data_IF_725552960243
#
_entry.id   IF_725552960243
#
_cell.length_a   1.000
_cell.length_b   1.000
_cell.length_c   1.000
_cell.angle_alpha   90.00
_cell.angle_beta   90.00
_cell.angle_gamma   90.00
#
_symmetry.space_group_name_H-M   'P 1'
#
loop_
_entity.id
_entity.type
_entity.pdbx_description
1 polymer ?
#
# COMPACT_ATOMS: atom_id res chain seq x y z
N UNK A 1 -3.90 44.12 36.74
CA UNK A 1 -3.77 42.63 37.00
C UNK A 1 -3.99 42.05 35.77
N UNK A 2 -3.29 41.38 34.88
CA UNK A 2 -3.12 41.11 33.62
C UNK A 2 -2.49 40.31 33.51
N UNK A 3 -0.79 40.18 34.25
CA UNK A 3 0.08 39.72 33.50
C UNK A 3 0.43 37.71 33.69
N UNK A 4 -0.82 37.37 34.68
CA UNK A 4 -0.47 36.24 34.78
C UNK A 4 -0.92 35.06 33.72
N UNK A 5 -2.01 35.23 33.04
CA UNK A 5 -2.56 34.57 32.42
C UNK A 5 -1.79 34.33 30.77
N UNK A 6 -1.06 35.26 30.61
CA UNK A 6 0.01 35.42 29.10
C UNK A 6 1.57 34.32 29.44
N UNK A 7 1.84 34.47 30.33
CA UNK A 7 2.87 33.32 30.77
C UNK A 7 2.74 31.85 30.84
N UNK A 8 1.35 31.90 31.09
CA UNK A 8 0.85 30.33 30.66
C UNK A 8 0.24 30.24 29.61
N UNK A 9 -0.26 30.62 28.54
CA UNK A 9 -0.21 30.46 27.07
C UNK A 9 0.84 30.11 26.20
N UNK A 10 2.33 31.34 26.83
CA UNK A 10 3.62 30.95 25.86
C UNK A 10 3.88 29.63 26.01
N UNK A 11 4.06 28.38 27.22
CA UNK A 11 4.64 27.74 27.63
C UNK A 11 3.62 26.59 26.80
N UNK A 12 2.33 26.71 26.78
CA UNK A 12 1.31 26.13 26.60
C UNK A 12 1.30 25.89 24.73
N UNK A 13 1.39 26.81 24.42
CA UNK A 13 1.84 27.18 23.04
C UNK A 13 3.27 26.37 22.44
N UNK A 14 4.54 26.76 22.84
CA UNK A 14 5.23 26.08 22.28
C UNK A 14 5.58 24.51 22.85
N UNK A 15 4.73 24.02 24.41
CA UNK A 15 4.14 22.47 24.50
C UNK A 15 3.65 21.91 23.20
N UNK A 16 2.87 22.92 22.47
CA UNK A 16 1.78 22.23 21.17
C UNK A 16 2.71 22.21 20.04
N UNK A 17 3.98 23.33 20.04
CA UNK A 17 4.47 23.42 18.74
C UNK A 17 5.63 21.95 18.75
N UNK A 18 6.18 21.96 19.67
CA UNK A 18 7.23 21.00 20.05
C UNK A 18 6.53 19.23 19.69
N UNK A 19 5.00 19.19 19.99
CA UNK A 19 4.47 17.90 20.07
C UNK A 19 3.75 18.12 18.25
N UNK A 20 5.15 18.58 17.84
CA UNK A 20 4.79 18.13 16.20
C UNK A 20 5.42 16.50 16.01
N UNK A 21 4.23 15.69 15.24
CA UNK A 21 4.60 13.92 14.97
C UNK A 21 5.56 13.48 14.36
N UNK A 22 6.48 14.13 13.83
CA UNK A 22 7.60 13.95 13.44
C UNK A 22 7.73 12.51 12.77
N UNK A 23 7.83 11.81 13.72
CA UNK A 23 8.12 9.87 13.60
C UNK A 23 6.90 9.88 13.16
N UNK A 24 5.33 10.11 12.86
CA UNK A 24 4.59 9.87 11.78
C UNK A 24 4.58 10.36 10.51
N UNK A 25 5.31 11.34 9.99
CA UNK A 25 5.24 11.42 8.04
C UNK A 25 6.52 11.15 8.38
N UNK A 26 7.57 10.89 9.08
CA UNK A 26 8.46 9.49 8.10
C UNK A 26 8.07 7.92 7.85
N UNK A 27 7.19 7.80 8.76
CA UNK A 27 6.36 6.46 8.56
C UNK A 27 6.04 6.50 7.29
N UNK A 28 4.63 7.58 7.37
CA UNK A 28 3.79 7.51 6.19
C UNK A 28 4.53 8.02 4.76
N UNK A 29 5.40 8.62 4.51
CA UNK A 29 6.77 8.88 3.82
C UNK A 29 7.31 7.50 3.16
N UNK A 30 7.33 6.58 3.95
CA UNK A 30 8.12 5.51 3.29
C UNK A 30 7.09 4.53 3.18
N UNK A 31 5.69 4.24 3.44
CA UNK A 31 4.82 3.65 3.48
C UNK A 31 4.05 4.15 2.08
N UNK A 32 3.83 5.34 1.57
CA UNK A 32 3.81 5.57 -0.05
C UNK A 32 4.39 5.35 -0.69
N UNK A 33 5.93 5.47 -0.20
CA UNK A 33 7.21 5.15 -1.29
C UNK A 33 7.39 3.69 -1.71
N UNK A 34 7.06 3.03 -0.32
CA UNK A 34 6.87 1.47 -0.72
C UNK A 34 5.73 1.32 -1.57
N UNK A 35 4.02 1.56 -0.80
CA UNK A 35 3.46 1.32 -2.49
C UNK A 35 3.33 1.65 -3.74
N UNK A 36 4.19 2.85 -3.75
CA UNK A 36 4.15 3.76 -4.90
C UNK A 36 5.56 2.53 -5.68
N UNK A 37 6.60 2.03 -5.07
CA UNK A 37 7.52 1.40 -6.00
C UNK A 37 6.57 -0.43 -6.40
N UNK A 38 5.59 -0.51 -5.42
CA UNK A 38 4.36 -2.04 -6.04
C UNK A 38 3.91 -1.45 -7.18
N UNK A 39 3.37 -0.42 -7.23
CA UNK A 39 2.54 0.01 -8.29
C UNK A 39 3.12 0.42 -9.65
N UNK A 40 4.08 1.01 -9.34
CA UNK A 40 4.99 1.12 -10.86
C UNK A 40 5.86 0.24 -11.01
N UNK A 41 5.86 -1.19 -9.90
CA UNK A 41 6.58 -2.42 -10.88
C UNK A 41 5.77 -3.15 -11.22
N UNK A 42 4.43 -3.06 -10.94
CA UNK A 42 3.52 -4.74 -11.20
C UNK A 42 3.73 -4.66 -13.02
N UNK A 43 3.58 -6.32 -13.33
CA UNK A 43 3.38 -6.66 -14.33
C UNK A 43 1.97 -7.45 -14.47
N UNK A 44 1.17 -7.28 -15.69
CA UNK A 44 0.10 -8.36 -15.87
C UNK A 44 0.08 -9.43 -15.68
N UNK A 45 -0.38 -10.40 -14.92
CA UNK A 45 0.03 -11.60 -14.77
C UNK A 45 0.00 -12.48 -16.07
N UNK A 46 -1.11 -12.15 -16.81
CA UNK A 46 -1.18 -13.05 -18.57
C UNK A 46 0.71 -12.67 -18.87
N UNK A 47 0.90 -11.57 -19.15
CA UNK A 47 2.74 -11.06 -19.62
C UNK A 47 3.23 -12.50 -18.80
N UNK A 48 3.22 -12.34 -17.59
CA UNK A 48 4.19 -12.97 -16.89
C UNK A 48 4.51 -14.91 -17.53
N UNK A 49 2.94 -15.19 -17.50
CA UNK A 49 2.75 -16.52 -17.95
C UNK A 49 3.10 -16.40 -19.13
N UNK A 50 2.96 -15.96 -20.24
CA UNK A 50 3.39 -15.86 -21.79
C UNK A 50 5.00 -15.43 -21.70
N UNK A 51 5.56 -15.14 -20.82
CA UNK A 51 6.95 -14.90 -21.04
C UNK A 51 7.56 -16.21 -21.01
N UNK A 52 8.72 -16.73 -21.42
CA UNK A 52 9.67 -18.23 -21.20
C UNK A 52 10.85 -18.10 -20.11
N UNK A 53 10.78 -16.85 -19.80
CA UNK A 53 11.52 -16.93 -18.66
C UNK A 53 11.18 -16.40 -17.08
N UNK A 54 9.92 -16.43 -17.11
CA UNK A 54 8.96 -16.42 -15.94
C UNK A 54 9.39 -17.85 -15.17
N UNK A 55 9.90 -18.37 -13.95
CA UNK A 55 10.23 -19.62 -13.53
C UNK A 55 8.87 -20.40 -13.48
N UNK A 56 9.14 -21.53 -13.72
CA UNK A 56 7.47 -22.57 -13.63
C UNK A 56 7.27 -22.52 -12.27
N UNK A 57 7.42 -22.39 -10.79
CA UNK A 57 7.00 -22.50 -10.06
C UNK A 57 5.88 -21.05 -10.03
N UNK A 58 6.38 -20.50 -10.16
CA UNK A 58 5.82 -18.22 -10.33
C UNK A 58 5.08 -18.62 -11.12
N UNK A 59 4.88 -19.47 -12.48
CA UNK A 59 3.36 -19.74 -13.50
C UNK A 59 2.31 -20.49 -13.00
N UNK A 60 3.11 -21.58 -12.46
CA UNK A 60 1.77 -22.03 -11.65
C UNK A 60 1.00 -21.55 -10.40
N UNK A 61 1.55 -21.07 -9.48
CA UNK A 61 1.14 -20.03 -8.40
C UNK A 61 -0.05 -19.75 -9.37
N UNK A 62 0.75 -18.41 -10.04
CA UNK A 62 -0.40 -17.53 -11.36
C UNK A 62 -1.54 -18.19 -11.45
N UNK A 63 -1.33 -18.78 -12.35
CA UNK A 63 -2.92 -19.63 -12.91
C UNK A 63 -3.43 -19.98 -11.92
N UNK A 64 -3.17 -20.46 -10.98
CA UNK A 64 -3.92 -20.83 -9.66
C UNK A 64 -4.67 -19.64 -8.93
N UNK A 65 -3.78 -18.65 -8.86
CA UNK A 65 -4.31 -17.50 -8.66
C UNK A 65 -5.68 -16.97 -9.61
N UNK A 66 -5.36 -17.22 -11.09
CA UNK A 66 -6.81 -16.21 -11.72
C UNK A 66 -7.88 -17.82 -12.05
N UNK A 67 -7.55 -19.17 -11.60
CA UNK A 67 -8.85 -19.96 -11.68
C UNK A 67 -9.29 -19.59 -10.42
N UNK A 68 -8.99 -19.45 -8.94
CA UNK A 68 -9.70 -18.79 -7.66
C UNK A 68 -10.56 -17.77 -8.14
N UNK A 69 -9.86 -16.89 -8.98
CA UNK A 69 -10.37 -15.46 -9.05
C UNK A 69 -11.51 -15.91 -10.19
N UNK A 70 -11.54 -16.91 -11.27
CA UNK A 70 -12.84 -16.74 -12.17
C UNK A 70 -13.77 -17.52 -10.95
N UNK A 71 -13.81 -18.64 -10.62
CA UNK A 71 -14.29 -19.11 -9.70
C UNK A 71 -15.56 -18.50 -8.76
N UNK A 72 -14.62 -17.07 -8.27
CA UNK A 72 -15.11 -16.11 -7.35
C UNK A 72 -16.08 -15.18 -7.32
N UNK A 73 -15.68 -14.85 -9.01
CA UNK A 73 -16.37 -14.17 -9.59
C UNK A 73 -17.92 -14.88 -10.05
N UNK A 74 -17.41 -15.90 -10.87
CA UNK A 74 -18.24 -16.69 -11.62
C UNK A 74 -19.56 -17.97 -10.38
N UNK A 75 -18.85 -17.99 -9.33
CA UNK A 75 -19.52 -18.95 -8.54
C UNK A 75 -19.69 -18.34 -7.36
N UNK A 76 -19.10 -17.07 -6.87
CA UNK A 76 -19.65 -16.73 -5.27
C UNK A 76 -20.12 -15.48 -5.44
N UNK A 77 -20.14 -15.07 -6.88
CA UNK A 77 -21.15 -13.56 -7.07
C UNK A 77 -20.04 -12.29 -6.82
N UNK A 78 -18.77 -11.91 -6.78
CA UNK A 78 -17.78 -11.25 -6.60
C UNK A 78 -18.03 -10.42 -7.94
N UNK A 79 -17.50 -9.13 -7.56
CA UNK A 79 -17.68 -7.85 -8.64
C UNK A 79 -15.93 -7.78 -9.80
N UNK A 80 -16.11 -8.13 -10.87
CA UNK A 80 -15.09 -8.38 -11.51
C UNK A 80 -14.39 -6.78 -11.41
N UNK A 81 -13.90 -6.72 -10.42
CA UNK A 81 -12.94 -5.58 -10.59
C UNK A 81 -11.82 -5.20 -10.70
N UNK A 82 -11.14 -6.14 -11.50
CA UNK A 82 -9.52 -5.89 -11.61
C UNK A 82 -8.65 -6.81 -10.88
N UNK A 83 -8.58 -6.53 -9.51
CA UNK A 83 -8.12 -7.22 -8.35
C UNK A 83 -7.24 -8.66 -9.28
N UNK A 84 -6.37 -9.13 -8.32
CA UNK A 84 -4.97 -10.23 -8.54
C UNK A 84 -4.93 -10.51 -10.16
N UNK A 85 -5.06 -9.01 -11.05
CA UNK A 85 -4.50 -9.69 -12.16
C UNK A 85 -3.17 -9.18 -12.57
N UNK A 86 -2.25 -8.42 -11.61
CA UNK A 86 -1.31 -8.02 -11.85
C UNK A 86 -0.12 -8.65 -10.14
N UNK A 87 0.72 -8.68 -10.60
CA UNK A 87 2.34 -9.63 -9.88
C UNK A 87 3.61 -8.64 -9.46
N UNK A 88 4.18 -8.27 -8.62
CA UNK A 88 5.56 -8.00 -8.44
C UNK A 88 6.06 -8.77 -7.73
N UNK A 89 7.70 -9.01 -8.41
CA UNK A 89 8.30 -9.54 -7.57
C UNK A 89 9.27 -9.21 -6.74
N UNK A 90 9.18 -9.20 -5.94
CA UNK A 90 10.06 -9.09 -4.19
C UNK A 90 11.28 -8.90 -4.24
#
# INVERSE_FOLDING_TARGET
MRAGAMYWITPLVLSLLLYCPWADLSYYAQSVNGQAALLLKRRPISSLIAEPQTPAPIKHKLHVILDLRSFAIDKLGLTDNGSYLTFVDL
#
